data_IF_940479681538
#
_entry.id   IF_940479681538
#
_cell.length_a   1.000
_cell.length_b   1.000
_cell.length_c   1.000
_cell.angle_alpha   90.00
_cell.angle_beta   90.00
_cell.angle_gamma   90.00
#
_symmetry.space_group_name_H-M   'P 1'
#
loop_
_entity.id
_entity.type
_entity.pdbx_description
1 polymer ?
#
# COMPACT_ATOMS: atom_id res chain seq x y z
N UNK A 1 14.64 -19.11 -32.33
CA UNK A 1 13.13 -18.86 -31.63
C UNK A 1 12.87 -18.21 -30.33
N UNK A 2 14.23 -18.50 -29.62
CA UNK A 2 13.91 -17.60 -27.77
C UNK A 2 13.66 -15.95 -28.60
N UNK A 3 14.13 -15.22 -29.24
CA UNK A 3 14.79 -14.26 -29.95
C UNK A 3 13.46 -13.53 -30.07
N UNK A 4 12.73 -14.01 -30.88
CA UNK A 4 11.66 -13.28 -31.52
C UNK A 4 10.46 -13.28 -30.51
N UNK A 5 10.08 -13.89 -29.67
CA UNK A 5 9.04 -13.42 -28.79
C UNK A 5 9.15 -12.58 -27.53
N UNK A 6 10.48 -12.33 -27.39
CA UNK A 6 10.80 -10.79 -26.60
C UNK A 6 10.66 -9.50 -27.12
N UNK A 7 10.53 -9.54 -28.80
CA UNK A 7 10.03 -8.50 -28.97
C UNK A 7 8.45 -8.31 -29.62
N UNK A 8 7.90 -9.11 -29.34
CA UNK A 8 6.22 -9.28 -29.20
C UNK A 8 5.53 -8.70 -28.26
N UNK A 9 6.90 -8.61 -27.26
CA UNK A 9 6.15 -7.81 -25.91
C UNK A 9 6.15 -6.39 -25.75
N UNK A 10 7.32 -5.74 -26.72
CA UNK A 10 7.87 -4.68 -26.81
C UNK A 10 7.23 -4.05 -28.08
N UNK A 11 6.25 -5.11 -29.24
CA UNK A 11 5.87 -4.55 -30.99
C UNK A 11 4.44 -4.48 -31.03
N UNK A 12 3.88 -5.21 -29.81
CA UNK A 12 2.17 -4.77 -29.79
C UNK A 12 1.72 -3.40 -30.89
N UNK A 13 2.89 -2.77 -31.06
CA UNK A 13 2.38 -1.63 -31.97
C UNK A 13 1.75 -1.50 -33.37
N UNK A 14 1.58 -3.11 -34.08
CA UNK A 14 0.87 -3.38 -35.34
C UNK A 14 0.08 -4.96 -35.00
N UNK A 15 -0.04 -4.69 -33.91
CA UNK A 15 -1.70 -5.55 -34.12
C UNK A 15 -2.99 -5.09 -34.26
N UNK A 16 -3.40 -3.45 -34.25
CA UNK A 16 -4.58 -3.08 -34.46
C UNK A 16 -5.22 -3.67 -35.49
N UNK A 17 -6.32 -4.37 -34.99
CA UNK A 17 -7.35 -4.52 -36.26
C UNK A 17 -8.10 -5.84 -36.58
N UNK A 18 -7.63 -6.93 -35.77
CA UNK A 18 -8.78 -8.20 -36.16
C UNK A 18 -9.18 -8.98 -34.72
N UNK A 19 -10.24 -9.86 -34.34
CA UNK A 19 -10.37 -10.83 -33.32
C UNK A 19 -8.91 -11.60 -33.20
N UNK A 20 -7.94 -12.31 -34.34
CA UNK A 20 -7.46 -12.96 -34.50
C UNK A 20 -6.30 -12.50 -33.88
N UNK A 21 -6.28 -11.65 -33.32
CA UNK A 21 -4.70 -10.82 -32.58
C UNK A 21 -5.29 -10.67 -31.50
N UNK A 22 -6.23 -10.77 -30.82
CA UNK A 22 -6.72 -10.76 -29.55
C UNK A 22 -6.41 -12.26 -29.18
N UNK A 23 -6.70 -13.52 -29.51
CA UNK A 23 -6.53 -14.68 -29.46
C UNK A 23 -5.43 -15.28 -29.62
N UNK A 24 -4.58 -14.50 -30.26
CA UNK A 24 -3.29 -15.20 -30.81
C UNK A 24 -2.03 -14.05 -28.73
N UNK A 25 -2.81 -12.71 -28.92
CA UNK A 25 -2.15 -12.48 -27.28
C UNK A 25 -2.30 -13.13 -26.36
N UNK A 26 -4.11 -13.86 -26.37
CA UNK A 26 -4.52 -14.89 -25.16
C UNK A 26 -3.28 -15.84 -25.56
N UNK A 27 -2.95 -17.14 -26.24
CA UNK A 27 -2.56 -17.86 -26.73
C UNK A 27 -0.84 -17.71 -26.17
N UNK A 28 -0.03 -16.73 -26.19
CA UNK A 28 1.32 -16.41 -25.82
C UNK A 28 1.10 -16.06 -24.76
N UNK A 29 0.31 -15.39 -24.20
CA UNK A 29 -0.14 -15.26 -22.53
C UNK A 29 0.47 -16.64 -21.79
N UNK A 30 -0.85 -17.62 -22.46
CA UNK A 30 -1.16 -18.62 -22.06
C UNK A 30 0.25 -20.02 -22.17
N UNK A 31 1.03 -19.78 -22.89
CA UNK A 31 2.03 -20.54 -23.23
C UNK A 31 3.04 -20.14 -22.55
N UNK A 32 3.80 -19.10 -22.22
CA UNK A 32 4.55 -18.31 -21.81
C UNK A 32 4.42 -18.53 -20.30
N UNK A 33 3.26 -18.08 -19.81
CA UNK A 33 2.66 -17.66 -18.29
C UNK A 33 1.94 -19.37 -17.67
N UNK A 34 0.65 -19.01 -18.12
CA UNK A 34 -0.38 -20.27 -17.93
C UNK A 34 0.15 -21.33 -17.57
N UNK A 35 0.22 -22.00 -18.95
CA UNK A 35 0.93 -23.49 -19.02
C UNK A 35 2.15 -23.43 -17.72
N UNK A 36 2.86 -23.27 -17.50
CA UNK A 36 3.82 -22.95 -16.55
C UNK A 36 3.47 -23.05 -14.97
N UNK A 37 2.52 -22.37 -14.75
CA UNK A 37 2.10 -22.21 -13.01
C UNK A 37 0.63 -22.87 -13.12
N UNK A 38 -0.01 -23.89 -14.05
CA UNK A 38 -1.42 -23.99 -13.80
C UNK A 38 -2.03 -25.47 -13.44
N UNK A 39 -0.24 -25.60 -12.65
CA UNK A 39 -0.38 -27.10 -11.89
C UNK A 39 -0.17 -26.28 -10.48
N UNK A 40 0.30 -25.20 -9.89
CA UNK A 40 0.68 -24.88 -8.53
C UNK A 40 -0.48 -23.69 -8.23
N UNK A 41 -0.78 -23.45 -6.38
CA UNK A 41 -1.73 -22.91 -6.04
C UNK A 41 -1.19 -21.98 -6.46
N UNK A 42 -2.04 -20.88 -6.79
CA UNK A 42 -2.03 -19.24 -7.09
C UNK A 42 -0.96 -18.60 -5.34
N UNK A 43 -1.41 -19.96 -4.32
CA UNK A 43 -1.22 -19.17 -3.29
C UNK A 43 0.12 -19.32 -2.65
N UNK A 44 0.94 -20.51 -3.70
CA UNK A 44 1.87 -20.86 -3.40
C UNK A 44 2.66 -20.11 -4.36
N UNK A 45 2.10 -19.12 -5.54
CA UNK A 45 2.93 -18.44 -6.07
C UNK A 45 3.92 -17.15 -5.61
N UNK A 46 5.05 -17.01 -5.85
CA UNK A 46 5.58 -15.42 -5.67
C UNK A 46 6.19 -14.80 -6.73
N UNK A 47 6.28 -13.45 -6.58
CA UNK A 47 7.64 -12.84 -7.73
C UNK A 47 8.54 -12.94 -7.34
N UNK A 48 9.76 -13.14 -8.53
CA UNK A 48 11.25 -12.89 -8.06
C UNK A 48 11.92 -12.39 -9.12
N UNK A 49 13.07 -11.38 -8.78
CA UNK A 49 13.61 -10.97 -10.04
C UNK A 49 15.32 -10.83 -9.86
N UNK A 50 15.93 -10.83 -10.95
CA UNK A 50 17.05 -10.81 -10.56
C UNK A 50 18.20 -9.38 -10.33
N UNK A 51 17.31 -8.69 -10.70
CA UNK A 51 17.50 -7.18 -11.16
C UNK A 51 16.84 -6.15 -10.85
N UNK A 52 16.06 -6.75 -10.90
CA UNK A 52 13.97 -5.34 -10.60
C UNK A 52 13.59 -4.88 -11.58
N UNK A 53 14.26 -5.06 -13.14
CA UNK A 53 13.69 -4.67 -14.20
C UNK A 53 13.05 -5.50 -15.36
N UNK A 54 13.01 -7.16 -14.54
CA UNK A 54 12.02 -8.23 -15.33
C UNK A 54 11.72 -9.08 -14.33
N UNK A 55 10.37 -9.44 -13.83
CA UNK A 55 9.77 -10.48 -13.25
C UNK A 55 9.92 -11.81 -13.95
N UNK A 56 9.71 -12.97 -12.76
CA UNK A 56 9.20 -14.49 -13.11
C UNK A 56 8.14 -14.86 -11.81
N UNK A 57 7.42 -15.67 -11.90
CA UNK A 57 6.81 -16.04 -11.02
C UNK A 57 7.59 -17.74 -10.52
N UNK A 58 7.70 -17.69 -9.38
CA UNK A 58 8.56 -18.93 -8.33
C UNK A 58 7.55 -19.55 -7.43
N UNK A 59 7.34 -21.02 -7.19
CA UNK A 59 6.62 -21.82 -6.41
C UNK A 59 7.18 -21.25 -5.10
N UNK A 60 7.04 -20.87 -3.93
CA UNK A 60 7.60 -20.55 -2.62
C UNK A 60 8.34 -22.02 -1.93
N UNK A 61 7.62 -23.36 -2.55
CA UNK A 61 7.61 -24.02 -1.69
C UNK A 61 9.06 -24.89 -1.94
N UNK A 62 8.84 -25.09 -3.39
CA UNK A 62 10.12 -25.94 -4.17
C UNK A 62 11.43 -24.72 -4.22
N UNK A 63 11.22 -23.65 -4.33
CA UNK A 63 11.78 -22.61 -4.39
C UNK A 63 12.32 -22.72 -5.92
N UNK A 64 11.56 -22.62 -6.91
CA UNK A 64 11.47 -23.10 -8.52
C UNK A 64 11.64 -22.05 -9.30
N UNK A 65 11.73 -21.46 -10.01
CA UNK A 65 11.59 -20.27 -11.32
C UNK A 65 10.78 -21.44 -12.47
N UNK A 66 9.70 -20.91 -12.31
CA UNK A 66 8.61 -21.36 -13.17
C UNK A 66 8.18 -20.97 -14.35
N UNK A 67 8.47 -19.49 -14.21
CA UNK A 67 8.25 -18.47 -15.72
C UNK A 67 9.69 -18.07 -15.94
N UNK A 68 9.60 -17.79 -17.60
CA UNK A 68 10.66 -16.82 -17.67
C UNK A 68 10.50 -15.29 -17.41
N UNK A 69 11.68 -14.52 -17.11
CA UNK A 69 11.78 -13.54 -16.66
C UNK A 69 10.85 -12.03 -18.06
N UNK A 70 9.50 -12.42 -17.65
CA UNK A 70 8.66 -11.49 -18.67
C UNK A 70 7.61 -10.00 -18.42
N UNK A 71 7.39 -10.62 -16.56
CA UNK A 71 6.88 -9.59 -16.55
C UNK A 71 7.89 -8.35 -16.03
N UNK A 72 6.38 -7.29 -16.10
CA UNK A 72 7.93 -6.06 -15.70
C UNK A 72 7.04 -5.05 -14.58
N UNK A 73 6.47 -6.24 -14.03
CA UNK A 73 6.36 -5.74 -11.96
C UNK A 73 6.27 -7.13 -11.10
N UNK A 74 6.00 -6.86 -10.20
CA UNK A 74 6.26 -8.05 -8.66
C UNK A 74 4.60 -8.39 -8.98
N UNK A 75 4.10 -8.87 -9.91
CA UNK A 75 2.68 -9.13 -10.04
C UNK A 75 2.41 -10.65 -8.77
N UNK A 76 1.46 -10.52 -8.11
CA UNK A 76 0.78 -11.78 -7.39
C UNK A 76 -0.69 -11.78 -7.25
N UNK A 77 -1.06 -13.05 -7.65
CA UNK A 77 -2.62 -13.02 -7.45
C UNK A 77 -3.41 -12.41 -6.45
N UNK A 78 -3.57 -11.30 -7.07
CA UNK A 78 -4.73 -10.30 -5.87
C UNK A 78 -5.93 -9.48 -6.78
N UNK A 79 -7.06 -10.36 -7.09
CA UNK A 79 -7.03 -11.55 -6.71
C UNK A 79 -6.42 -12.43 -8.30
N UNK A 80 -6.29 -11.59 -9.39
CA UNK A 80 -6.00 -11.89 -10.74
C UNK A 80 -4.50 -11.40 -10.54
N UNK A 81 -3.45 -11.57 -11.29
CA UNK A 81 -2.31 -11.50 -12.04
C UNK A 81 -3.02 -10.28 -13.37
N UNK A 82 -2.12 -8.92 -12.83
CA UNK A 82 -2.31 -8.20 -14.37
C UNK A 82 -0.90 -8.01 -14.76
N UNK A 83 -1.82 -7.42 -15.93
CA UNK A 83 -0.13 -7.57 -16.97
C UNK A 83 -0.04 -6.44 -17.74
N UNK A 84 0.28 -5.30 -17.79
CA UNK A 84 0.05 -4.38 -19.07
C UNK A 84 0.73 -4.35 -20.09
N UNK A 85 -0.47 -4.07 -21.09
CA UNK A 85 -0.15 -4.21 -22.17
C UNK A 85 -0.12 -2.81 -23.27
N UNK A 86 1.02 -2.58 -24.36
CA UNK A 86 0.85 -1.27 -25.06
C UNK A 86 -0.25 -1.68 -26.15
N UNK A 87 -1.31 -1.34 -25.97
CA UNK A 87 -2.49 -1.62 -26.87
C UNK A 87 -2.97 -0.12 -26.83
N UNK A 88 -4.29 0.32 -27.73
CA UNK A 88 -5.31 1.30 -28.16
C UNK A 88 -6.49 0.73 -27.45
N UNK A 89 -6.82 -0.46 -27.61
CA UNK A 89 -8.19 -0.83 -27.10
C UNK A 89 -8.12 -1.61 -25.71
N UNK A 90 -6.76 -2.24 -25.57
CA UNK A 90 -6.31 -2.45 -24.20
C UNK A 90 -5.58 -1.75 -23.38
N UNK A 91 -5.51 -1.65 -22.45
CA UNK A 91 -4.55 -1.50 -20.93
C UNK A 91 -4.15 -2.81 -20.27
N UNK A 92 -4.42 -3.71 -20.37
CA UNK A 92 -3.99 -5.17 -20.05
C UNK A 92 -4.16 -5.98 -20.41
N UNK A 93 -3.77 -7.14 -19.79
CA UNK A 93 -4.20 -8.27 -19.71
C UNK A 93 -4.34 -9.02 -18.06
N UNK A 94 -5.44 -9.95 -17.84
CA UNK A 94 -5.74 -10.58 -16.59
C UNK A 94 -5.66 -12.25 -16.91
N UNK A 95 -5.05 -12.89 -15.54
CA UNK A 95 -5.31 -13.88 -15.44
C UNK A 95 -5.61 -13.94 -13.99
N UNK A 96 -7.30 -14.67 -13.65
CA UNK A 96 -7.86 -15.25 -12.63
C UNK A 96 -7.14 -16.00 -12.33
N UNK A 97 -7.99 -16.32 -10.82
CA UNK A 97 -7.21 -17.30 -9.88
C UNK A 97 -7.27 -18.68 -10.38
N UNK A 98 -8.46 -19.02 -11.55
CA UNK A 98 -8.72 -19.87 -11.90
C UNK A 98 -8.05 -20.35 -13.41
N UNK A 99 -7.03 -19.57 -13.81
CA UNK A 99 -5.96 -19.33 -14.68
C UNK A 99 -6.80 -19.25 -15.86
N UNK A 100 -7.62 -18.23 -16.08
CA UNK A 100 -7.84 -17.44 -17.26
C UNK A 100 -8.16 -16.67 -17.78
N UNK A 101 -7.44 -16.28 -18.63
CA UNK A 101 -7.01 -15.33 -19.55
C UNK A 101 -7.69 -14.01 -20.15
N UNK A 102 -7.87 -13.21 -20.16
CA UNK A 102 -8.40 -11.66 -20.26
C UNK A 102 -8.25 -10.76 -20.77
N UNK A 103 -8.53 -10.13 -21.92
CA UNK A 103 -8.40 -8.67 -22.49
C UNK A 103 -8.94 -7.43 -21.13
N UNK A 104 -7.93 -6.51 -20.98
CA UNK A 104 -8.81 -5.72 -19.76
C UNK A 104 -9.04 -4.12 -21.15
N UNK A 105 -10.44 -3.53 -21.12
CA UNK A 105 -10.66 -2.66 -22.21
C UNK A 105 -10.08 -1.37 -21.97
N UNK A 106 -10.02 -0.65 -22.27
CA UNK A 106 -9.77 0.67 -21.99
C UNK A 106 -10.69 1.14 -22.10
N UNK A 107 -11.59 2.14 -20.43
CA UNK A 107 -12.76 2.35 -20.40
C UNK A 107 -12.48 3.80 -20.11
N UNK A 108 -13.22 4.67 -21.24
CA UNK A 108 -13.09 6.17 -21.32
C UNK A 108 -14.47 6.35 -20.18
N UNK A 109 -14.15 6.65 -18.89
CA UNK A 109 -15.23 6.60 -17.65
C UNK A 109 -15.12 8.24 -17.34
N UNK A 110 -15.87 9.50 -17.53
CA UNK A 110 -16.28 10.27 -17.33
C UNK A 110 -17.58 10.04 -16.49
N UNK A 111 -17.58 10.20 -15.22
CA UNK A 111 -18.45 10.49 -13.63
C UNK A 111 -17.79 11.45 -12.59
N UNK A 112 -19.09 12.13 -12.93
CA UNK A 112 -18.69 13.81 -12.27
C UNK A 112 -18.50 13.35 -10.60
N UNK A 113 -17.53 14.02 -9.70
CA UNK A 113 -17.12 14.33 -8.48
C UNK A 113 -18.78 14.91 -8.05
N UNK A 114 -19.01 14.20 -6.44
CA UNK A 114 -20.21 14.90 -5.64
C UNK A 114 -19.91 15.93 -5.37
N UNK A 115 -21.22 17.14 -5.44
CA UNK A 115 -21.16 18.25 -4.96
C UNK A 115 -21.04 18.36 -3.59
N UNK A 116 -20.11 19.34 -3.11
CA UNK A 116 -19.59 19.40 -1.37
C UNK A 116 -20.85 20.12 -0.40
N UNK A 117 -21.15 19.95 0.72
CA UNK A 117 -22.17 20.59 1.53
C UNK A 117 -21.07 21.62 1.66
N UNK A 118 -21.71 22.93 2.28
CA UNK A 118 -21.49 24.26 2.63
C UNK A 118 -21.17 23.77 4.02
N UNK A 119 -20.56 24.12 4.52
CA UNK A 119 -19.45 24.34 6.06
C UNK A 119 -19.41 25.74 6.29
N UNK A 120 -19.99 26.46 7.46
CA UNK A 120 -20.11 27.56 7.91
C UNK A 120 -18.98 27.89 8.72
N UNK A 121 -18.01 28.85 8.05
CA UNK A 121 -16.76 29.67 8.83
C UNK A 121 -17.18 31.06 9.85
N UNK A 122 -17.04 30.89 10.73
CA UNK A 122 -16.76 31.88 12.08
C UNK A 122 -15.73 32.69 12.78
N UNK A 123 -16.13 33.74 13.41
CA UNK A 123 -15.09 34.30 13.58
C UNK A 123 -14.58 34.03 15.12
N UNK A 124 -15.46 32.64 16.35
CA UNK A 124 -14.95 32.74 17.00
C UNK A 124 -14.32 31.27 17.17
N UNK A 125 -13.34 31.01 18.18
CA UNK A 125 -12.62 29.97 17.91
C UNK A 125 -13.53 28.64 18.36
N UNK A 126 -12.99 27.58 17.76
CA UNK A 126 -13.88 26.30 18.07
C UNK A 126 -14.54 25.85 16.78
N UNK A 127 -15.42 24.73 17.04
CA UNK A 127 -16.25 24.24 16.26
C UNK A 127 -17.25 23.63 16.96
N UNK A 128 -18.68 23.15 15.70
CA UNK A 128 -20.08 23.20 16.16
C UNK A 128 -19.94 21.70 15.35
N UNK A 129 -20.32 20.32 15.99
CA UNK A 129 -21.18 19.59 15.44
C UNK A 129 -22.25 18.92 15.46
N UNK A 130 -22.84 18.52 14.25
CA UNK A 130 -24.66 17.88 13.82
C UNK A 130 -24.25 16.89 13.10
N UNK A 131 -24.70 15.44 13.92
CA UNK A 131 -25.13 14.32 13.42
C UNK A 131 -23.43 13.63 13.21
N UNK A 132 -22.28 14.17 14.08
CA UNK A 132 -21.24 13.60 14.29
C UNK A 132 -20.55 14.07 12.54
N UNK A 133 -20.75 15.01 12.34
CA UNK A 133 -20.26 15.95 11.49
C UNK A 133 -19.94 17.62 11.99
N UNK A 134 -19.05 18.18 11.33
CA UNK A 134 -18.68 19.79 11.53
C UNK A 134 -19.81 20.41 10.86
N UNK A 135 -20.79 21.38 11.36
CA UNK A 135 -21.28 22.35 10.73
C UNK A 135 -20.72 23.64 10.48
N UNK A 136 -20.13 23.58 11.59
CA UNK A 136 -19.00 24.84 11.69
C UNK A 136 -17.93 25.27 12.17
N UNK A 137 -17.15 25.90 11.90
CA UNK A 137 -15.70 26.06 12.42
C UNK A 137 -14.87 27.75 12.23
N UNK A 138 -14.11 28.03 13.50
CA UNK A 138 -13.60 28.89 13.05
C UNK A 138 -12.56 29.09 11.93
N UNK A 139 -12.90 30.17 11.41
CA UNK A 139 -12.40 30.64 9.78
C UNK A 139 -10.93 30.76 9.73
N UNK A 140 -10.30 30.20 10.32
CA UNK A 140 -8.62 30.35 10.56
C UNK A 140 -8.11 29.29 10.11
N UNK A 141 -9.10 28.25 10.77
CA UNK A 141 -8.86 26.59 10.44
C UNK A 141 -8.36 26.27 9.37
N UNK A 142 -7.61 26.11 8.87
CA UNK A 142 -7.27 25.30 7.40
C UNK A 142 -7.64 23.82 7.44
N UNK A 143 -7.91 22.50 8.48
CA UNK A 143 -7.51 21.65 8.32
C UNK A 143 -8.76 21.37 9.62
N UNK A 144 -9.91 20.54 9.57
CA UNK A 144 -10.45 20.03 10.88
C UNK A 144 -10.98 18.75 11.00
N UNK A 145 -10.69 17.55 11.59
CA UNK A 145 -10.80 16.51 11.23
C UNK A 145 -11.71 16.19 13.14
N UNK A 146 -12.58 15.70 12.82
CA UNK A 146 -13.94 15.85 14.52
C UNK A 146 -13.25 13.97 15.01
N UNK A 147 -13.50 14.29 16.16
CA UNK A 147 -12.98 13.09 16.97
C UNK A 147 -14.41 13.03 18.19
N UNK A 148 -14.81 11.62 17.84
CA UNK A 148 -15.84 11.44 19.61
C UNK A 148 -14.77 10.97 20.26
N UNK A 149 -14.64 11.00 21.51
CA UNK A 149 -14.31 10.36 22.86
C UNK A 149 -14.93 10.09 23.84
N UNK A 150 -15.21 9.28 24.76
CA UNK A 150 -15.74 9.06 25.40
C UNK A 150 -17.38 10.07 26.15
N UNK A 151 -18.08 10.36 24.54
CA UNK A 151 -19.16 11.24 24.71
C UNK A 151 -18.83 12.79 24.20
N UNK A 152 -17.96 13.02 24.64
CA UNK A 152 -17.44 14.36 24.26
C UNK A 152 -16.32 14.09 22.63
N UNK A 153 -16.67 15.71 21.91
CA UNK A 153 -16.04 15.60 20.92
C UNK A 153 -15.10 16.63 20.78
N UNK A 154 -13.76 15.87 20.31
CA UNK A 154 -12.14 16.73 19.71
C UNK A 154 -12.26 17.13 18.17
N UNK A 155 -11.41 18.05 18.15
CA UNK A 155 -11.07 17.45 16.69
C UNK A 155 -9.83 17.96 16.56
N UNK A 156 -8.94 18.10 15.64
CA UNK A 156 -7.30 17.81 14.96
C UNK A 156 -7.53 18.71 14.06
N UNK A 157 -7.26 20.00 14.20
CA UNK A 157 -6.89 21.39 13.55
C UNK A 157 -5.31 21.48 12.70
N UNK A 158 -5.24 22.14 12.37
CA UNK A 158 -4.47 23.58 11.36
C UNK A 158 -5.00 24.79 11.71
N UNK A 159 -3.99 25.44 12.22
CA UNK A 159 -4.56 27.17 11.90
C UNK A 159 -3.22 27.97 10.79
N UNK A 160 -4.01 29.08 10.51
CA UNK A 160 -2.78 30.20 9.90
C UNK A 160 -2.00 30.74 10.99
N UNK A 161 -2.29 30.78 12.21
CA UNK A 161 -1.80 31.68 13.36
C UNK A 161 -0.77 30.75 14.22
N UNK A 162 -0.73 29.22 14.24
CA UNK A 162 -0.03 28.35 14.72
C UNK A 162 0.69 27.20 13.90
N UNK A 163 1.58 26.72 13.56
CA UNK A 163 2.45 25.87 13.20
C UNK A 163 2.11 24.55 13.71
N UNK A 164 1.80 23.43 12.77
CA UNK A 164 1.72 22.41 12.95
C UNK A 164 0.02 22.18 13.49
N UNK A 165 -0.31 20.93 13.55
CA UNK A 165 -1.52 20.27 14.41
C UNK A 165 -2.09 20.40 15.74
N UNK A 166 -3.13 20.54 16.28
CA UNK A 166 -4.05 20.97 17.94
C UNK A 166 -4.63 19.98 18.03
N UNK A 167 -5.13 19.01 18.64
CA UNK A 167 -6.18 18.85 19.39
C UNK A 167 -6.70 19.87 20.56
N UNK A 168 -8.24 19.92 19.49
CA UNK A 168 -8.89 21.22 20.16
C UNK A 168 -10.30 20.10 20.80
N UNK A 169 -10.50 21.18 22.51
CA UNK A 169 -12.34 20.73 22.58
C UNK A 169 -13.03 21.47 21.62
N UNK A 170 -14.54 21.52 21.47
CA UNK A 170 -15.78 22.60 20.67
C UNK A 170 -15.89 24.29 21.30
N UNK A 171 -15.08 24.16 22.02
CA UNK A 171 -14.25 25.62 22.49
C UNK A 171 -13.49 26.42 21.83
N UNK A 172 -12.67 25.26 21.32
CA UNK A 172 -10.88 26.07 20.83
C UNK A 172 -10.21 26.02 21.92
N UNK A 173 -10.16 25.26 22.85
CA UNK A 173 -9.39 24.89 23.73
C UNK A 173 -8.17 23.80 23.46
N UNK A 174 -6.75 24.14 23.56
CA UNK A 174 -6.18 23.16 23.00
C UNK A 174 -5.83 22.34 24.30
N UNK A 175 -5.70 20.83 23.96
CA UNK A 175 -5.32 20.01 24.83
C UNK A 175 -4.09 19.86 25.19
N UNK A 176 -3.30 20.14 26.17
CA UNK A 176 -2.47 19.79 26.61
C UNK A 176 -1.38 18.57 26.54
N UNK A 177 -0.31 18.84 25.75
CA UNK A 177 0.56 17.75 25.15
C UNK A 177 0.08 17.38 23.96
N UNK A 178 -1.27 17.90 23.21
CA UNK A 178 -1.39 17.08 21.78
C UNK A 178 -1.04 18.45 20.83
N UNK A 179 0.49 18.83 20.91
CA UNK A 179 0.59 20.06 19.68
C UNK A 179 1.81 19.56 19.06
N UNK A 180 1.45 19.28 17.75
CA UNK A 180 2.52 18.51 16.92
C UNK A 180 2.88 19.19 15.74
N UNK A 181 3.75 18.94 14.94
CA UNK A 181 4.31 19.04 13.22
C UNK A 181 3.69 18.89 12.61
N UNK A 182 3.21 17.59 12.42
CA UNK A 182 2.50 16.48 12.03
C UNK A 182 1.46 15.75 12.91
N UNK A 183 0.16 15.57 12.38
CA UNK A 183 -1.05 14.86 13.67
C UNK A 183 -2.48 14.56 12.96
N UNK A 184 -2.40 13.11 12.67
CA UNK A 184 -3.70 12.92 11.92
C UNK A 184 -4.32 11.52 12.21
N UNK A 185 -5.35 11.35 12.48
CA UNK A 185 -6.38 10.16 12.89
C UNK A 185 -5.96 9.15 12.15
N UNK A 186 -5.88 7.96 12.55
CA UNK A 186 -5.40 6.66 11.57
C UNK A 186 -7.17 6.04 11.98
N UNK A 187 -7.22 4.80 11.33
CA UNK A 187 -8.23 3.98 11.26
C UNK A 187 -8.30 2.84 12.59
N UNK A 188 -7.21 2.95 13.27
CA UNK A 188 -7.29 1.92 14.01
C UNK A 188 -7.17 2.38 15.54
N UNK A 189 -7.36 1.23 16.02
CA UNK A 189 -7.89 1.56 17.26
C UNK A 189 -6.89 0.71 18.62
N UNK A 190 -6.30 1.33 19.68
CA UNK A 190 -5.65 0.44 20.56
C UNK A 190 -6.28 -0.70 20.84
N UNK A 191 -5.56 -2.11 21.20
CA UNK A 191 -6.13 -3.46 21.20
C UNK A 191 -6.92 -3.14 22.57
N UNK A 192 -5.57 -3.12 23.71
CA UNK A 192 -5.84 -2.67 25.36
C UNK A 192 -6.85 -1.74 25.37
N UNK A 193 -6.67 -0.28 25.40
CA UNK A 193 -7.91 0.47 25.60
C UNK A 193 -9.16 0.73 24.46
N UNK A 194 -9.00 0.36 23.71
CA UNK A 194 -10.17 0.39 22.58
C UNK A 194 -9.76 1.98 21.67
N UNK A 195 -9.34 2.69 22.14
CA UNK A 195 -8.75 4.16 21.76
C UNK A 195 -8.38 4.63 20.21
N UNK A 196 -9.24 5.63 19.88
CA UNK A 196 -8.53 5.65 18.21
C UNK A 196 -6.93 5.96 18.42
N UNK A 197 -6.27 5.78 17.50
CA UNK A 197 -4.44 5.53 17.54
C UNK A 197 -4.65 7.05 16.54
N UNK A 198 -3.85 7.80 16.62
CA UNK A 198 -2.78 8.74 16.26
C UNK A 198 -1.66 8.78 15.65
N UNK A 199 -1.26 8.94 14.30
CA UNK A 199 -0.05 9.55 14.17
C UNK A 199 0.62 10.44 14.28
N UNK A 200 1.79 10.85 14.69
CA UNK A 200 2.40 11.69 15.17
C UNK A 200 4.12 12.11 15.22
N UNK A 201 4.09 13.32 14.50
CA UNK A 201 5.34 13.59 14.07
C UNK A 201 5.60 15.18 15.21
N UNK A 202 6.68 15.17 15.83
CA UNK A 202 6.82 16.05 16.53
C UNK A 202 8.04 17.49 15.93
N UNK A 203 8.22 18.66 16.66
CA UNK A 203 8.53 19.72 16.03
C UNK A 203 10.20 19.22 16.15
N UNK A 204 10.87 18.03 16.71
CA UNK A 204 12.45 17.48 16.54
C UNK A 204 12.23 16.97 15.65
N UNK A 205 11.17 16.19 14.90
CA UNK A 205 10.86 15.05 14.17
C UNK A 205 10.81 13.55 14.63
N UNK A 206 10.48 13.34 15.96
CA UNK A 206 10.33 12.14 16.41
C UNK A 206 8.91 11.81 16.32
N UNK A 207 8.95 10.81 15.30
CA UNK A 207 7.27 9.96 14.87
C UNK A 207 6.85 8.87 15.49
N UNK A 208 5.83 8.73 15.86
CA UNK A 208 5.05 7.68 16.51
C UNK A 208 3.40 7.64 16.55
N UNK A 209 3.32 6.72 17.36
CA UNK A 209 1.78 6.89 17.62
C UNK A 209 1.16 7.11 19.00
N UNK A 210 0.11 7.68 19.11
CA UNK A 210 -0.75 8.08 20.18
C UNK A 210 -1.66 8.29 20.54
N UNK A 211 -2.37 7.62 21.82
CA UNK A 211 -3.67 7.84 21.62
C UNK A 211 -4.16 9.27 22.11
N UNK A 212 -5.88 9.49 22.88
CA UNK A 212 -6.11 10.73 23.18
C UNK A 212 -5.87 11.03 24.66
N UNK A 213 -6.06 9.26 25.21
CA UNK A 213 -5.16 9.61 26.55
C UNK A 213 -3.89 9.93 26.77
N UNK A 214 -3.26 10.17 25.88
CA UNK A 214 -1.54 10.57 25.49
C UNK A 214 -0.54 9.30 25.75
N UNK A 215 -1.29 8.27 25.73
CA UNK A 215 -0.03 6.73 26.03
C UNK A 215 0.24 6.58 24.47
N UNK A 216 1.40 6.63 24.58
CA UNK A 216 2.62 6.41 23.30
C UNK A 216 2.68 5.35 23.10
N UNK A 217 3.51 4.92 21.39
CA UNK A 217 3.60 3.72 21.05
C UNK A 217 4.59 3.81 20.20
N UNK A 218 5.79 3.14 19.71
CA UNK A 218 6.90 3.67 19.19
C UNK A 218 6.85 4.63 18.50
N UNK A 219 7.12 6.18 19.66
CA UNK A 219 7.59 7.23 19.59
C UNK A 219 8.94 7.55 19.95
N UNK A 220 9.34 8.27 18.59
CA UNK A 220 10.87 8.26 18.67
C UNK A 220 11.47 7.00 17.52
N UNK A 221 10.73 6.16 17.73
CA UNK A 221 11.26 4.64 16.77
C UNK A 221 10.74 4.31 15.59
N UNK A 222 10.02 5.06 15.00
CA UNK A 222 9.01 5.13 13.99
C UNK A 222 10.13 5.63 12.52
N UNK A 223 10.20 5.15 11.33
CA UNK A 223 11.54 5.95 10.52
C UNK A 223 10.34 7.06 9.23
N UNK A 224 11.31 7.24 8.50
CA UNK A 224 10.96 8.88 7.29
C UNK A 224 9.76 8.30 6.75
N UNK A 225 9.73 7.28 5.74
CA UNK A 225 8.54 6.99 4.52
C UNK A 225 8.09 5.62 5.17
N UNK A 226 7.21 5.75 4.90
CA UNK A 226 5.77 4.55 5.63
C UNK A 226 4.66 4.64 4.03
N UNK A 227 5.30 3.08 3.60
CA UNK A 227 4.08 2.37 2.73
C UNK A 227 3.50 1.34 3.67
N UNK A 228 2.06 1.93 2.84
CA UNK A 228 0.66 0.56 3.84
C UNK A 228 0.04 0.19 2.86
N UNK A 229 -0.31 -1.47 3.66
CA UNK A 229 -1.18 -2.31 2.84
C UNK A 229 -1.33 -2.93 3.50
N UNK A 230 -2.76 -3.43 3.81
CA UNK A 230 -3.43 -4.85 4.28
C UNK A 230 -3.07 -4.32 6.14
N UNK A 231 -3.06 -3.17 6.36
CA UNK A 231 -2.64 -3.03 8.02
C UNK A 231 -0.79 -3.05 8.02
N UNK A 232 -0.08 -3.28 7.16
CA UNK A 232 1.23 -3.22 7.54
C UNK A 232 1.51 -2.07 7.03
N UNK A 233 3.08 -1.20 7.72
CA UNK A 233 3.79 -0.09 6.85
C UNK A 233 4.54 -0.74 6.95
N UNK A 234 5.57 -0.80 5.78
CA UNK A 234 6.94 -0.68 5.49
C UNK A 234 8.03 0.86 5.74
N UNK A 235 8.87 0.76 6.56
CA UNK A 235 9.60 2.28 7.38
C UNK A 235 10.80 2.09 6.78
N UNK A 236 11.05 3.12 6.31
CA UNK A 236 12.50 3.22 5.52
C UNK A 236 13.14 4.32 5.48
N UNK A 237 14.31 4.23 5.43
CA UNK A 237 15.05 5.84 5.20
C UNK A 237 15.51 6.30 4.15
N UNK A 238 15.51 5.27 3.16
CA UNK A 238 15.85 5.76 1.58
C UNK A 238 14.44 5.76 0.51
N UNK A 239 13.97 6.70 -0.18
CA UNK A 239 12.84 7.12 -0.96
C UNK A 239 12.55 6.03 -1.79
N UNK A 240 14.17 5.81 -2.43
CA UNK A 240 14.57 4.79 -3.48
C UNK A 240 15.10 3.64 -3.13
N UNK A 241 14.68 2.60 -3.83
CA UNK A 241 15.67 0.87 -3.46
C UNK A 241 16.77 1.09 -2.81
N UNK A 242 17.47 1.77 -4.15
CA UNK A 242 19.26 1.85 -3.91
C UNK A 242 19.54 2.71 -2.51
N UNK A 243 18.96 3.77 -2.43
CA UNK A 243 19.37 4.65 -1.16
C UNK A 243 18.96 3.94 -0.03
N UNK A 244 17.79 3.02 0.38
CA UNK A 244 17.84 2.41 1.64
C UNK A 244 18.56 1.83 2.29
N UNK A 245 19.06 1.81 3.48
CA UNK A 245 20.06 1.20 4.19
C UNK A 245 19.63 1.03 5.24
N UNK A 246 18.48 1.48 6.15
CA UNK A 246 17.69 0.45 6.61
C UNK A 246 16.41 0.39 6.27
N UNK A 247 15.84 -0.74 6.81
CA UNK A 247 14.04 -0.99 6.14
C UNK A 247 13.41 -1.69 7.64
N UNK A 248 12.24 -1.75 8.20
CA UNK A 248 11.98 -2.94 8.98
C UNK A 248 9.95 -2.96 8.66
N UNK A 249 9.35 -3.38 9.79
CA UNK A 249 7.69 -3.42 8.84
C UNK A 249 7.06 -3.51 10.36
N UNK A 250 5.87 -2.80 10.52
CA UNK A 250 5.30 -2.47 11.72
C UNK A 250 4.12 -3.12 11.37
N UNK A 251 3.09 -3.47 12.25
CA UNK A 251 2.12 -4.03 12.40
C UNK A 251 1.19 -2.92 12.83
N UNK A 252 0.43 -2.31 11.95
CA UNK A 252 -0.47 -1.22 12.53
C UNK A 252 -1.42 -1.30 13.28
N UNK A 253 -2.26 -2.84 13.33
CA UNK A 253 -2.94 -3.20 14.49
C UNK A 253 -2.39 -3.10 16.04
N UNK A 254 -1.60 -3.62 16.19
CA UNK A 254 -0.99 -4.04 17.23
C UNK A 254 0.32 -3.07 17.45
N UNK A 255 0.70 -2.08 16.82
CA UNK A 255 1.67 -1.36 16.45
C UNK A 255 2.81 -0.98 17.33
N UNK A 256 3.11 -2.81 17.18
CA UNK A 256 4.61 -3.27 17.07
C UNK A 256 5.43 -3.47 15.87
N UNK A 257 6.55 -3.38 15.92
CA UNK A 257 7.67 -4.36 15.10
C UNK A 257 7.44 -5.57 14.68
N UNK A 258 6.91 -5.32 13.71
CA UNK A 258 6.83 -7.25 13.34
C UNK A 258 8.27 -7.14 12.60
N UNK A 259 8.80 -6.90 11.69
CA UNK A 259 10.30 -6.29 11.39
C UNK A 259 11.57 -5.68 12.03
N UNK A 260 11.73 -5.19 13.08
CA UNK A 260 12.55 -4.25 13.61
C UNK A 260 13.78 -4.15 12.57
N UNK A 261 13.60 -2.61 12.30
CA UNK A 261 14.82 -2.14 11.45
C UNK A 261 15.63 -2.30 11.29
N UNK A 262 16.69 -3.26 9.93
CA UNK A 262 17.76 -3.61 10.12
C UNK A 262 18.29 -3.28 8.27
N UNK A 263 19.51 -4.01 8.52
CA UNK A 263 20.09 -3.36 7.51
C UNK A 263 20.57 -4.62 6.53
N UNK A 264 20.48 -5.69 6.71
CA UNK A 264 20.37 -6.88 5.80
C UNK A 264 19.70 -7.48 4.55
N UNK A 265 18.48 -6.77 4.21
CA UNK A 265 17.31 -6.28 3.22
C UNK A 265 17.04 -5.00 3.36
N UNK A 266 16.63 -4.33 2.05
CA UNK A 266 16.08 -3.42 2.06
C UNK A 266 14.45 -3.57 1.46
N UNK A 267 13.74 -3.62 2.59
CA UNK A 267 12.36 -4.03 2.69
C UNK A 267 11.67 -2.79 1.91
N UNK A 268 11.14 -2.84 0.67
CA UNK A 268 10.43 -1.63 -0.32
C UNK A 268 9.00 -1.65 -0.95
N UNK A 269 8.35 -2.93 -0.82
CA UNK A 269 6.95 -3.08 -1.61
C UNK A 269 6.43 -4.05 -0.26
N UNK A 270 4.59 -4.36 -0.13
CA UNK A 270 4.44 -5.18 0.36
C UNK A 270 3.23 -6.04 -0.96
N UNK A 271 3.68 -6.89 -1.11
CA UNK A 271 2.48 -7.72 -2.06
C UNK A 271 1.57 -9.03 -1.03
N UNK A 272 0.53 -9.00 -1.74
CA UNK A 272 -0.65 -10.30 -0.86
C UNK A 272 -1.07 -10.97 -1.87
N UNK A 273 -1.15 -12.08 -1.30
CA UNK A 273 -1.66 -13.17 -2.47
C UNK A 273 -3.87 -13.10 -1.61
N UNK A 274 -4.60 -13.39 -2.62
CA UNK A 274 -5.94 -13.10 -1.77
C UNK A 274 -6.57 -14.07 -3.10
N UNK A 275 -7.75 -14.93 -2.78
CA UNK A 275 -8.52 -15.37 -3.55
C UNK A 275 -9.74 -14.70 -4.33
N UNK A 276 -10.08 -13.50 -3.44
CA UNK A 276 -10.96 -12.46 -3.84
C UNK A 276 -10.14 -11.04 -3.57
N UNK A 277 -10.75 -10.15 -4.18
CA UNK A 277 -10.13 -8.59 -3.80
C UNK A 277 -11.05 -8.34 -2.43
N UNK A 278 -9.96 -8.04 -1.47
CA UNK A 278 -9.52 -8.22 0.06
C UNK A 278 -9.33 -7.12 0.76
N UNK A 279 -9.79 -6.46 1.66
CA UNK A 279 -9.11 -5.41 2.25
C UNK A 279 -8.68 -6.31 3.73
N UNK A 280 -8.92 -7.51 4.16
CA UNK A 280 -9.10 -8.26 5.10
C UNK A 280 -7.65 -9.03 4.95
N UNK A 281 -6.76 -8.86 5.78
CA UNK A 281 -5.53 -9.44 6.19
C UNK A 281 -5.34 -11.09 6.41
N UNK A 282 -6.21 -11.31 7.58
CA UNK A 282 -6.48 -12.72 7.23
C UNK A 282 -7.23 -13.50 6.68
N UNK A 283 -7.80 -12.91 5.59
CA UNK A 283 -7.73 -13.61 4.36
C UNK A 283 -6.52 -13.60 3.39
N UNK A 284 -5.26 -12.74 3.84
CA UNK A 284 -4.35 -12.88 2.86
C UNK A 284 -2.84 -13.31 2.85
N UNK A 285 -2.39 -14.10 2.41
CA UNK A 285 -0.54 -14.16 2.55
C UNK A 285 -0.09 -13.28 1.94
N UNK A 286 0.55 -12.46 3.03
CA UNK A 286 1.81 -11.49 3.02
C UNK A 286 3.41 -11.75 2.56
N UNK A 287 3.47 -10.99 1.56
CA UNK A 287 4.92 -11.27 1.40
C UNK A 287 5.46 -9.46 1.03
N UNK A 288 6.81 -9.48 1.73
CA UNK A 288 7.36 -8.16 1.50
C UNK A 288 8.62 -8.54 0.56
N UNK A 289 8.45 -7.05 -0.62
CA UNK A 289 9.52 -7.16 -1.39
C UNK A 289 10.90 -6.62 -0.81
N UNK A 290 11.78 -7.35 -0.59
CA UNK A 290 13.16 -6.76 -0.60
C UNK A 290 14.33 -6.92 -1.34
N UNK A 291 15.63 -6.18 -1.12
CA UNK A 291 16.73 -6.84 -1.78
C UNK A 291 17.50 -6.74 -0.50
N UNK A 292 18.70 -8.01 -1.21
CA UNK A 292 20.19 -8.03 -0.50
C UNK A 292 21.03 -6.95 -1.26
N UNK A 293 22.10 -7.21 -0.57
CA UNK A 293 23.23 -6.10 -1.33
C UNK A 293 23.88 -6.42 -2.57
N UNK A 294 23.22 -7.94 -3.09
CA UNK A 294 23.85 -7.50 -4.28
C UNK A 294 22.82 -7.13 -5.65
N UNK A 295 21.74 -6.53 -4.73
CA UNK A 295 20.38 -5.78 -5.78
C UNK A 295 19.49 -7.33 -5.67
N UNK A 296 19.63 -8.42 -6.03
CA UNK A 296 18.75 -9.61 -6.01
C UNK A 296 17.57 -9.12 -5.22
N UNK A 297 16.41 -9.27 -6.22
CA UNK A 297 15.03 -9.03 -6.10
C UNK A 297 14.28 -10.52 -5.20
N UNK A 298 14.04 -10.29 -3.83
CA UNK A 298 13.04 -11.55 -3.77
C UNK A 298 11.68 -11.44 -2.65
N UNK A 299 11.25 -12.16 -1.78
CA UNK A 299 10.07 -12.30 -1.05
C UNK A 299 10.47 -12.48 0.68
N UNK A 300 10.22 -11.95 1.39
CA UNK A 300 10.21 -11.96 2.32
C UNK A 300 9.05 -12.53 3.20
N UNK A 301 8.50 -13.73 3.80
CA UNK A 301 7.58 -13.94 4.43
C UNK A 301 7.16 -13.14 5.89
N UNK A 302 6.02 -13.37 5.92
CA UNK A 302 5.45 -12.83 7.09
C UNK A 302 6.26 -12.52 8.49
N UNK A 303 7.40 -13.23 8.85
CA UNK A 303 8.39 -13.12 9.72
C UNK A 303 9.86 -13.18 9.49
N UNK A 304 9.62 -12.25 7.82
CA UNK A 304 11.33 -11.71 7.75
C UNK A 304 12.30 -12.84 7.30
N UNK A 305 11.54 -14.03 7.05
CA UNK A 305 12.23 -15.27 6.27
C UNK A 305 12.07 -14.79 4.63
N UNK A 306 13.49 -15.43 3.74
CA UNK A 306 13.63 -15.10 2.60
C UNK A 306 13.10 -16.16 2.16
N UNK A 307 12.59 -16.22 1.02
CA UNK A 307 12.75 -17.22 -0.30
C UNK A 307 13.35 -16.90 -1.36
N UNK A 308 14.02 -17.38 -1.51
CA UNK A 308 15.16 -17.18 -2.37
C UNK A 308 15.38 -18.85 -3.44
N UNK A 309 15.58 -18.78 -4.53
CA UNK A 309 15.29 -19.91 -5.49
C UNK A 309 16.85 -20.98 -5.23
N UNK A 310 16.29 -21.86 -5.12
CA UNK A 310 17.31 -23.21 -4.87
C UNK A 310 17.57 -23.90 -6.56
N UNK A 311 19.17 -23.57 -6.73
CA UNK A 311 20.27 -24.04 -7.53
C UNK A 311 19.20 -25.52 -8.08
#
# INVERSE_FOLDING_TARGET
MKRVLLAVMFGIGILSFAQDSEEKTKEIIKEQIVDKIKNYKPIDLAPYSKDGKKWALMDVKSRKILTDFILDEPSTFNPDIFISIDSEKFYGIKISWDYIVSLMPRYSGDEGMPVSMWIERTNEPGFKIKNGSVVSHYLKYKYINPILYKGEYYAIISSEEKEGRMLINPKGEEQEGFHFKYFTKTYYKDKESGETIFYVEDFEGKKGFITISGKRKLYGELMNDANTSLEYSIQKDGKNIDEIKKSGVVDLVTHKWLIKPQKKYKIYDIKYVAPEKTTDRAASIIYFLATDQSGQHFVLDINGKPTLPKE
#
